data_IF_747698869926
#
_entry.id   IF_747698869926
#
_cell.length_a   1.000
_cell.length_b   1.000
_cell.length_c   1.000
_cell.angle_alpha   90.00
_cell.angle_beta   90.00
_cell.angle_gamma   90.00
#
_symmetry.space_group_name_H-M   'P 1'
#
loop_
_entity.id
_entity.type
_entity.pdbx_description
1 polymer ?
#
# COMPACT_ATOMS: atom_id res chain seq x y z
N UNK A 1 39.03 -46.91 -28.77
CA UNK A 1 37.73 -45.85 -29.61
C UNK A 1 37.72 -44.62 -28.65
N UNK A 2 38.78 -43.29 -28.90
CA UNK A 2 38.89 -41.97 -28.32
C UNK A 2 38.73 -41.63 -26.78
N UNK A 3 40.41 -41.33 -26.22
CA UNK A 3 40.24 -41.15 -24.58
C UNK A 3 40.40 -39.16 -25.12
N UNK A 4 39.31 -38.74 -24.84
CA UNK A 4 39.96 -37.22 -24.81
C UNK A 4 40.76 -36.73 -23.66
N UNK A 5 42.04 -36.48 -24.26
CA UNK A 5 43.36 -35.55 -23.49
C UNK A 5 43.71 -34.34 -23.65
N UNK A 6 43.28 -33.70 -22.97
CA UNK A 6 42.89 -31.88 -22.48
C UNK A 6 44.22 -31.28 -21.68
N UNK A 7 45.29 -31.12 -22.69
CA UNK A 7 46.76 -30.25 -21.67
C UNK A 7 46.41 -29.00 -21.98
N UNK A 8 46.97 -28.11 -20.76
CA UNK A 8 47.10 -27.01 -21.42
C UNK A 8 48.30 -26.64 -20.16
N UNK A 9 49.44 -26.22 -21.74
CA UNK A 9 50.39 -25.34 -20.67
C UNK A 9 50.36 -24.31 -20.22
N UNK A 10 51.68 -23.96 -19.13
CA UNK A 10 51.96 -22.73 -19.77
C UNK A 10 51.43 -21.51 -19.74
N UNK A 11 51.91 -20.17 -18.28
CA UNK A 11 53.39 -18.97 -19.25
C UNK A 11 53.74 -18.43 -17.48
N UNK A 12 54.86 -18.92 -17.72
CA UNK A 12 55.99 -18.22 -16.66
C UNK A 12 56.28 -17.16 -17.09
N UNK A 13 55.82 -15.90 -16.25
CA UNK A 13 56.40 -14.67 -16.45
C UNK A 13 57.63 -14.63 -15.80
N UNK A 14 59.01 -14.67 -16.26
CA UNK A 14 60.23 -14.31 -15.53
C UNK A 14 60.81 -12.82 -16.16
N UNK A 15 60.52 -12.14 -14.77
CA UNK A 15 61.72 -10.58 -14.58
C UNK A 15 62.51 -10.51 -13.93
N UNK A 16 63.86 -10.89 -14.54
CA UNK A 16 65.51 -10.54 -13.58
C UNK A 16 65.46 -9.65 -13.77
N UNK A 17 66.33 -8.84 -12.74
CA UNK A 17 67.34 -8.09 -12.05
C UNK A 17 67.98 -8.31 -10.96
N UNK A 18 68.95 -8.85 -10.61
CA UNK A 18 70.08 -8.27 -9.84
C UNK A 18 70.28 -7.15 -9.03
N UNK A 19 71.00 -6.54 -7.93
CA UNK A 19 71.96 -7.20 -6.82
C UNK A 19 72.02 -6.27 -5.71
N UNK A 20 72.69 -7.32 -5.17
CA UNK A 20 73.41 -6.46 -3.44
C UNK A 20 72.96 -6.71 -2.44
N UNK A 21 73.25 -8.40 -2.16
CA UNK A 21 74.05 -7.83 -0.35
C UNK A 21 73.55 -7.25 0.88
N UNK A 22 73.20 -8.19 1.71
CA UNK A 22 73.58 -9.00 2.96
C UNK A 22 72.83 -9.98 3.72
N UNK A 23 73.64 -11.34 3.99
CA UNK A 23 73.11 -12.20 4.87
C UNK A 23 72.89 -12.24 6.28
N UNK A 24 71.87 -12.58 6.75
CA UNK A 24 71.77 -13.05 8.26
C UNK A 24 71.45 -14.70 8.23
N UNK A 25 72.21 -15.50 8.46
CA UNK A 25 71.79 -17.37 8.80
C UNK A 25 71.29 -17.23 9.76
N UNK A 26 69.75 -17.99 9.27
CA UNK A 26 69.23 -18.49 10.81
C UNK A 26 69.08 -19.94 10.34
N UNK A 27 69.78 -21.55 10.60
CA UNK A 27 69.58 -22.34 10.71
C UNK A 27 68.92 -22.60 11.54
N UNK A 28 67.31 -23.00 11.46
CA UNK A 28 66.60 -23.85 12.36
C UNK A 28 66.01 -24.95 11.31
N UNK A 29 66.47 -25.97 12.34
CA UNK A 29 66.31 -27.65 12.24
C UNK A 29 64.33 -28.00 11.85
N UNK A 30 64.54 -28.24 10.95
CA UNK A 30 63.05 -29.14 10.47
C UNK A 30 62.48 -30.43 11.72
N UNK A 31 61.99 -29.88 12.28
CA UNK A 31 60.32 -31.02 12.77
C UNK A 31 59.58 -31.17 12.39
N UNK A 32 58.94 -31.53 11.81
CA UNK A 32 57.45 -31.44 11.35
C UNK A 32 56.45 -32.35 12.36
N UNK A 33 55.78 -31.29 13.14
CA UNK A 33 54.62 -31.68 13.89
C UNK A 33 53.30 -31.60 13.30
N UNK A 34 52.78 -32.63 12.60
CA UNK A 34 51.77 -32.48 11.15
C UNK A 34 50.66 -32.15 12.99
N UNK A 35 50.09 -31.26 12.97
CA UNK A 35 49.43 -30.75 13.87
C UNK A 35 47.85 -30.63 13.43
N UNK A 36 47.11 -32.06 12.79
CA UNK A 36 46.12 -32.01 11.85
C UNK A 36 45.00 -31.56 13.09
N UNK A 37 44.95 -29.54 12.86
CA UNK A 37 43.53 -28.90 13.18
C UNK A 37 42.56 -29.92 12.43
N UNK A 38 42.02 -30.61 12.76
CA UNK A 38 40.48 -30.91 12.50
C UNK A 38 39.72 -29.94 12.50
N UNK A 39 39.58 -28.41 11.95
CA UNK A 39 38.79 -27.97 11.84
C UNK A 39 37.63 -28.61 11.32
N UNK A 40 36.79 -28.70 12.52
CA UNK A 40 35.15 -28.77 12.00
C UNK A 40 34.70 -27.70 11.84
N UNK A 41 34.75 -27.57 10.23
CA UNK A 41 34.12 -26.49 9.80
C UNK A 41 32.51 -26.87 10.93
N UNK A 42 32.32 -26.72 11.78
CA UNK A 42 31.20 -25.91 12.26
C UNK A 42 30.75 -24.65 11.86
N UNK A 43 29.96 -24.96 10.82
CA UNK A 43 29.42 -23.59 9.84
C UNK A 43 29.55 -22.33 11.03
N UNK A 44 30.54 -21.50 11.03
CA UNK A 44 30.08 -20.25 11.51
C UNK A 44 29.31 -19.32 10.68
N UNK A 45 28.72 -19.75 9.62
CA UNK A 45 27.67 -19.17 9.29
C UNK A 45 26.36 -19.56 10.03
N UNK A 46 26.37 -21.23 10.73
CA UNK A 46 25.12 -21.07 11.82
C UNK A 46 25.19 -20.17 13.01
N UNK A 47 26.16 -19.59 13.24
CA UNK A 47 26.50 -18.89 14.30
C UNK A 47 26.11 -17.40 14.65
N UNK A 48 26.12 -17.09 13.30
CA UNK A 48 25.09 -15.59 12.78
C UNK A 48 24.35 -15.79 12.30
N UNK A 49 23.04 -15.63 12.58
CA UNK A 49 21.81 -15.94 12.49
C UNK A 49 21.64 -15.08 10.71
N UNK A 50 21.02 -15.67 10.02
CA UNK A 50 20.79 -14.88 8.80
C UNK A 50 20.09 -13.68 9.26
N UNK A 51 20.52 -12.58 8.81
CA UNK A 51 19.88 -11.01 8.50
C UNK A 51 18.67 -11.29 8.33
N UNK A 52 17.52 -11.28 9.13
CA UNK A 52 16.17 -11.83 8.10
C UNK A 52 16.11 -10.07 7.67
N UNK A 53 15.33 -10.05 6.64
CA UNK A 53 15.02 -8.63 6.36
C UNK A 53 13.65 -8.68 6.96
N UNK A 54 13.32 -7.53 7.46
CA UNK A 54 12.12 -7.62 8.26
C UNK A 54 11.22 -6.03 7.84
N UNK A 55 9.93 -5.76 7.34
CA UNK A 55 9.14 -4.81 7.81
C UNK A 55 8.50 -4.50 8.95
N UNK A 56 7.65 -3.72 8.87
CA UNK A 56 6.00 -3.43 9.76
C UNK A 56 4.62 -3.50 9.41
N UNK A 57 3.67 -3.22 9.81
CA UNK A 57 2.37 -3.71 9.38
C UNK A 57 1.55 -3.09 10.37
N UNK A 58 0.75 -1.97 9.90
CA UNK A 58 0.02 -1.21 10.96
C UNK A 58 -1.32 -1.19 10.40
N UNK A 59 -2.48 -1.01 11.34
CA UNK A 59 -3.82 -1.05 10.73
C UNK A 59 -4.84 -0.38 11.50
N UNK A 60 -5.90 -0.16 11.54
CA UNK A 60 -7.54 -0.02 12.43
C UNK A 60 -8.37 -0.37 12.38
N UNK A 61 -8.98 -0.87 13.43
CA UNK A 61 -10.36 -1.37 13.18
C UNK A 61 -11.59 -0.74 14.24
N UNK A 62 -12.75 -0.63 13.62
CA UNK A 62 -13.84 -0.20 13.58
C UNK A 62 -14.90 -0.65 13.67
N UNK A 63 -16.32 -0.65 14.83
CA UNK A 63 -17.13 -0.71 14.41
C UNK A 63 -18.31 -0.28 12.71
N UNK A 64 -18.45 -1.18 12.45
CA UNK A 64 -19.07 -1.38 10.72
C UNK A 64 -20.36 -0.44 10.97
N UNK A 65 -20.94 0.15 11.54
CA UNK A 65 -22.25 0.69 12.05
C UNK A 65 -22.03 2.22 13.05
N UNK A 66 -21.40 2.23 14.16
CA UNK A 66 -20.84 3.02 14.88
C UNK A 66 -19.79 4.03 14.98
N UNK A 67 -18.82 3.20 14.02
CA UNK A 67 -17.40 4.16 13.71
C UNK A 67 -16.36 4.35 14.94
N UNK A 68 -17.07 3.43 16.22
CA UNK A 68 -16.10 3.42 16.75
C UNK A 68 -14.93 2.94 17.07
N UNK A 69 -13.99 2.66 17.58
CA UNK A 69 -12.65 2.18 17.82
C UNK A 69 -12.91 0.51 18.47
N UNK A 70 -12.68 -0.56 18.09
CA UNK A 70 -12.31 -1.50 18.86
C UNK A 70 -11.80 -1.82 19.15
N UNK A 71 -11.51 -1.86 20.35
CA UNK A 71 -10.23 -2.37 21.01
C UNK A 71 -10.47 -3.87 21.51
N UNK A 72 -9.25 -4.97 21.81
CA UNK A 72 -9.38 -6.54 21.81
C UNK A 72 -9.75 -7.27 21.29
N UNK A 73 -9.52 -6.80 19.67
CA UNK A 73 -9.57 -7.39 18.89
C UNK A 73 -8.50 -8.23 18.48
N UNK A 74 -7.95 -9.80 18.13
CA UNK A 74 -7.18 -10.55 18.19
C UNK A 74 -6.90 -10.86 17.01
N UNK A 75 -5.76 -9.96 16.25
CA UNK A 75 -5.41 -10.17 15.03
C UNK A 75 -4.30 -10.65 14.97
N UNK A 76 -4.30 -12.36 14.16
CA UNK A 76 -3.20 -13.10 13.94
C UNK A 76 -2.48 -13.04 12.29
N UNK A 77 -1.16 -13.13 12.44
CA UNK A 77 -0.29 -12.63 10.98
C UNK A 77 -0.11 -14.10 11.08
N UNK A 78 0.23 -14.55 10.02
CA UNK A 78 -0.05 -15.85 9.78
C UNK A 78 1.19 -16.31 8.57
N UNK A 79 2.01 -16.93 8.78
CA UNK A 79 2.51 -17.41 7.02
C UNK A 79 3.27 -19.21 7.60
N UNK A 80 3.58 -19.74 6.52
CA UNK A 80 4.65 -21.10 6.73
C UNK A 80 5.41 -21.18 7.84
N UNK A 81 6.45 -19.48 8.24
CA UNK A 81 7.31 -19.45 9.14
C UNK A 81 7.25 -19.15 9.91
N UNK A 82 6.40 -17.75 9.81
CA UNK A 82 6.18 -17.30 11.08
C UNK A 82 4.79 -17.02 11.54
N UNK A 83 4.65 -17.05 13.00
CA UNK A 83 3.16 -16.66 13.47
C UNK A 83 3.21 -15.77 14.88
N UNK A 84 2.08 -14.80 14.82
CA UNK A 84 1.81 -13.40 15.29
C UNK A 84 1.07 -13.24 15.68
N UNK A 85 0.79 -13.01 17.10
CA UNK A 85 -1.02 -12.31 17.53
C UNK A 85 -1.05 -11.54 18.08
N UNK A 86 -1.34 -10.10 18.04
CA UNK A 86 -1.51 -9.43 18.57
C UNK A 86 -3.40 -8.25 18.85
N UNK A 87 -3.54 -7.54 19.45
CA UNK A 87 -4.65 -7.77 20.34
C UNK A 87 -4.96 -5.79 20.04
N UNK A 88 -6.06 -5.44 19.37
CA UNK A 88 -5.99 -4.10 19.00
C UNK A 88 -5.98 -3.36 20.11
N UNK A 89 -5.89 -1.50 20.07
CA UNK A 89 -5.59 -0.70 21.38
C UNK A 89 -6.60 0.05 21.45
N UNK A 90 -6.99 0.83 22.75
CA UNK A 90 -8.54 1.31 22.96
C UNK A 90 -8.71 2.27 21.99
N UNK A 91 -7.97 2.65 21.06
CA UNK A 91 -8.39 2.97 19.33
C UNK A 91 -8.23 2.36 18.56
N UNK A 92 -8.80 1.33 18.86
CA UNK A 92 -8.46 0.01 17.59
C UNK A 92 -7.34 0.19 16.77
N UNK A 93 -6.41 0.55 17.04
CA UNK A 93 -5.09 0.80 16.26
C UNK A 93 -4.44 -0.60 16.33
N UNK A 94 -3.62 -2.02 15.19
CA UNK A 94 -2.53 -2.59 15.55
C UNK A 94 -1.85 -2.81 15.18
N UNK A 95 -0.40 -3.27 15.71
CA UNK A 95 0.87 -3.04 14.90
C UNK A 95 1.71 -4.37 14.94
N UNK A 96 2.32 -4.72 14.01
CA UNK A 96 3.61 -5.81 13.70
C UNK A 96 4.44 -5.71 13.55
N UNK A 97 5.46 -5.11 14.81
CA UNK A 97 6.93 -4.72 14.32
C UNK A 97 8.08 -5.77 13.86
N UNK A 98 9.09 -5.27 13.03
CA UNK A 98 9.51 -6.12 12.84
C UNK A 98 9.47 -7.55 12.55
N UNK A 99 8.29 -7.61 11.47
CA UNK A 99 7.74 -8.90 10.89
C UNK A 99 8.64 -9.41 9.78
N UNK A 100 9.22 -11.09 9.62
CA UNK A 100 10.02 -11.50 8.30
C UNK A 100 8.99 -10.89 7.04
N UNK A 101 9.84 -10.65 6.18
CA UNK A 101 9.17 -10.10 4.65
C UNK A 101 8.29 -11.02 4.24
N UNK A 102 7.74 -11.34 3.51
CA UNK A 102 6.98 -11.62 2.46
C UNK A 102 5.28 -11.59 2.83
N UNK A 103 4.58 -12.67 2.14
CA UNK A 103 2.80 -12.75 2.22
C UNK A 103 2.66 -13.44 3.70
N UNK A 104 1.59 -13.23 4.20
CA UNK A 104 0.81 -13.39 5.04
C UNK A 104 -0.66 -13.72 5.10
N UNK A 105 -1.16 -14.88 5.58
CA UNK A 105 -2.56 -14.87 5.95
C UNK A 105 -2.59 -13.57 7.46
N UNK A 106 -4.04 -12.43 7.11
CA UNK A 106 -4.24 -12.02 8.33
C UNK A 106 -5.34 -12.06 9.00
N UNK A 107 -5.78 -12.41 9.69
CA UNK A 107 -7.16 -12.87 10.37
C UNK A 107 -7.63 -11.76 11.32
N UNK A 108 -9.01 -11.58 11.74
CA UNK A 108 -9.16 -10.46 13.25
C UNK A 108 -10.43 -11.69 13.71
N UNK A 109 -10.41 -11.83 14.94
CA UNK A 109 -11.19 -12.30 15.69
C UNK A 109 -10.93 -11.79 17.14
N UNK A 110 -12.72 -11.11 17.13
CA UNK A 110 -13.07 -11.02 18.56
C UNK A 110 -14.52 -11.49 18.51
N UNK A 111 -14.97 -12.21 19.94
CA UNK A 111 -16.13 -12.59 20.28
C UNK A 111 -17.32 -11.64 20.40
N UNK A 112 -18.55 -12.04 19.03
CA UNK A 112 -19.37 -11.09 18.98
C UNK A 112 -19.36 -10.29 17.82
N UNK A 113 -18.33 -10.22 17.35
CA UNK A 113 -18.46 -10.12 15.71
C UNK A 113 -17.74 -11.54 15.09
N UNK A 114 -18.10 -10.51 13.49
CA UNK A 114 -18.34 -12.05 12.64
C UNK A 114 -16.99 -11.84 12.55
N UNK A 115 -16.24 -13.42 12.07
CA UNK A 115 -14.45 -13.40 11.61
C UNK A 115 -14.30 -12.59 9.94
N UNK A 116 -13.19 -11.86 10.05
CA UNK A 116 -12.68 -11.24 9.34
C UNK A 116 -11.53 -11.92 8.64
N UNK A 117 -10.97 -12.08 7.52
CA UNK A 117 -9.36 -12.88 7.08
C UNK A 117 -8.92 -11.64 5.93
N UNK A 118 -7.79 -11.59 5.37
CA UNK A 118 -7.05 -11.66 4.63
C UNK A 118 -5.86 -11.68 3.87
N UNK A 119 -5.20 -11.19 3.13
CA UNK A 119 -3.79 -11.47 2.93
C UNK A 119 -2.98 -9.56 2.72
N UNK A 120 -1.77 -10.21 3.59
CA UNK A 120 -1.00 -8.92 3.27
C UNK A 120 0.49 -9.04 2.86
N UNK A 121 1.46 -8.29 2.09
CA UNK A 121 2.69 -8.50 1.94
C UNK A 121 3.54 -7.61 2.66
N UNK A 122 4.39 -8.45 3.57
CA UNK A 122 5.36 -7.13 3.97
C UNK A 122 6.86 -7.12 4.17
N UNK A 123 6.64 -5.91 3.32
CA UNK A 123 8.30 -5.75 2.56
C UNK A 123 9.69 -4.65 3.58
N UNK A 124 10.50 -5.19 2.98
CA UNK A 124 11.85 -4.70 3.72
C UNK A 124 11.46 -2.92 4.15
N UNK A 125 11.96 -2.77 5.12
CA UNK A 125 12.59 -1.46 5.74
C UNK A 125 11.04 -0.56 5.53
N UNK A 126 9.94 -1.23 5.03
CA UNK A 126 8.77 -0.70 5.13
C UNK A 126 7.68 -0.43 5.77
N UNK A 127 6.42 0.13 6.68
CA UNK A 127 5.46 -0.08 7.10
C UNK A 127 4.18 0.25 5.94
N UNK A 128 3.88 -1.52 6.18
CA UNK A 128 2.60 -1.42 5.48
C UNK A 128 1.22 -0.75 5.92
N UNK A 129 0.29 -0.24 5.61
CA UNK A 129 -0.98 0.14 6.11
C UNK A 129 -1.93 -0.89 5.69
N UNK A 130 -2.59 -1.62 6.22
CA UNK A 130 -3.30 -2.49 6.40
C UNK A 130 -4.73 -1.67 5.61
N UNK A 131 -5.72 -2.19 4.99
CA UNK A 131 -7.12 -0.94 4.97
C UNK A 131 -8.19 -1.17 6.19
N UNK A 132 -8.61 0.02 6.50
CA UNK A 132 -9.43 -0.37 7.86
C UNK A 132 -10.52 -1.27 7.71
N UNK A 133 -10.35 -1.90 8.68
CA UNK A 133 -11.58 -3.13 8.60
C UNK A 133 -12.64 -2.36 9.73
N UNK A 134 -13.38 -2.45 9.16
CA UNK A 134 -15.12 -2.06 9.68
C UNK A 134 -16.05 -3.04 10.03
N UNK A 135 -15.77 -3.91 11.16
CA UNK A 135 -16.12 -4.87 11.91
C UNK A 135 -17.04 -5.12 12.29
N UNK A 136 -17.78 -6.34 11.77
CA UNK A 136 -19.26 -5.94 12.08
C UNK A 136 -19.78 -7.01 13.06
N UNK A 137 -20.77 -6.49 13.81
CA UNK A 137 -21.05 -7.18 15.20
C UNK A 137 -22.00 -7.92 14.90
N UNK A 138 -22.00 -9.26 15.44
CA UNK A 138 -23.17 -10.87 15.08
C UNK A 138 -24.48 -10.09 15.62
N UNK A 139 -24.87 -9.46 16.25
CA UNK A 139 -26.19 -8.40 16.64
C UNK A 139 -26.89 -7.98 15.64
N UNK A 140 -26.02 -7.32 14.13
CA UNK A 140 -26.61 -7.03 13.23
C UNK A 140 -26.78 -8.10 11.83
N UNK A 141 -27.42 -9.39 12.34
CA UNK A 141 -27.75 -10.61 11.71
C UNK A 141 -28.92 -10.20 10.54
N UNK A 142 -29.37 -11.09 9.71
CA UNK A 142 -30.14 -11.02 8.98
C UNK A 142 -29.85 -9.85 7.50
N UNK A 143 -30.14 -10.02 6.60
CA UNK A 143 -30.65 -9.26 5.45
C UNK A 143 -30.19 -7.40 5.60
N UNK A 144 -29.19 -7.01 4.99
CA UNK A 144 -29.19 -5.37 4.69
C UNK A 144 -29.33 -4.89 3.17
N UNK A 145 -29.50 -3.99 2.86
CA UNK A 145 -29.59 -3.20 1.50
C UNK A 145 -28.17 -2.40 1.27
N UNK A 146 -27.58 -2.82 0.50
CA UNK A 146 -26.05 -1.94 -0.15
C UNK A 146 -26.55 -1.53 -1.07
N UNK A 147 -26.21 0.10 -1.13
CA UNK A 147 -26.32 0.78 -2.57
C UNK A 147 -25.12 1.88 -2.68
N UNK A 148 -25.70 2.63 -3.81
CA UNK A 148 -24.57 3.44 -3.92
C UNK A 148 -24.68 3.91 -5.57
N UNK A 149 -23.70 4.85 -6.00
CA UNK A 149 -23.75 5.27 -7.47
C UNK A 149 -21.98 4.54 -7.88
N UNK A 150 -21.90 4.21 -8.96
CA UNK A 150 -20.76 4.01 -9.32
C UNK A 150 -20.53 5.28 -10.69
N UNK A 151 -19.57 5.67 -10.60
CA UNK A 151 -19.14 7.11 -10.85
C UNK A 151 -17.51 7.14 -11.48
N UNK A 152 -17.33 7.92 -12.99
CA UNK A 152 -16.46 7.92 -13.14
C UNK A 152 -15.21 8.74 -12.72
N UNK A 153 -14.20 8.77 -12.44
CA UNK A 153 -12.67 9.08 -11.72
C UNK A 153 -12.33 10.52 -12.30
N UNK A 154 -12.68 10.77 -13.60
CA UNK A 154 -12.25 12.05 -14.50
C UNK A 154 -13.52 13.39 -14.30
N UNK A 155 -14.50 12.64 -13.89
CA UNK A 155 -15.46 14.00 -14.01
C UNK A 155 -16.81 13.60 -13.08
N UNK A 156 -16.96 12.69 -12.17
CA UNK A 156 -17.73 12.01 -11.38
C UNK A 156 -19.45 11.87 -11.94
N UNK A 157 -19.12 11.81 -13.21
CA UNK A 157 -20.79 11.11 -13.80
C UNK A 157 -20.91 9.78 -13.35
N UNK A 158 -21.53 9.42 -13.35
CA UNK A 158 -22.49 8.28 -12.87
C UNK A 158 -22.36 7.38 -14.36
N UNK A 159 -21.71 6.19 -13.96
CA UNK A 159 -21.48 5.13 -15.15
C UNK A 159 -22.68 3.90 -15.69
N UNK A 160 -23.26 4.53 -16.75
CA UNK A 160 -24.85 2.94 -16.84
C UNK A 160 -23.70 1.69 -17.37
N UNK A 161 -24.57 0.82 -16.88
CA UNK A 161 -24.69 -0.38 -16.91
C UNK A 161 -23.10 -0.67 -17.01
N UNK A 162 -22.57 -0.62 -15.63
CA UNK A 162 -21.17 -1.32 -15.15
C UNK A 162 -21.79 -3.14 -14.50
N UNK A 163 -20.73 -3.53 -14.70
CA UNK A 163 -21.10 -5.35 -14.44
C UNK A 163 -20.84 -5.24 -12.92
N UNK A 164 -21.24 -5.63 -11.86
CA UNK A 164 -21.02 -5.53 -10.12
C UNK A 164 -20.93 -7.28 -10.11
N UNK A 165 -19.89 -7.64 -9.93
CA UNK A 165 -19.56 -9.52 -9.38
C UNK A 165 -19.88 -9.09 -7.72
N UNK A 166 -20.16 -9.90 -7.45
CA UNK A 166 -20.39 -10.04 -5.93
C UNK A 166 -19.57 -11.41 -5.46
N UNK A 167 -18.50 -11.10 -4.80
CA UNK A 167 -18.22 -12.99 -4.21
C UNK A 167 -18.08 -12.41 -2.35
N UNK A 168 -18.29 -13.68 -1.69
CA UNK A 168 -18.01 -14.03 -0.65
C UNK A 168 -16.54 -13.59 0.28
N UNK A 169 -16.59 -12.57 1.17
CA UNK A 169 -15.10 -12.31 2.06
C UNK A 169 -14.25 -11.05 1.50
N UNK A 170 -13.52 -10.83 2.42
CA UNK A 170 -12.56 -9.61 1.84
C UNK A 170 -11.50 -10.20 0.90
N UNK A 171 -11.23 -8.71 0.08
CA UNK A 171 -10.37 -9.32 -1.00
C UNK A 171 -10.31 -10.52 -2.10
N UNK A 172 -11.57 -11.18 -2.22
CA UNK A 172 -11.60 -12.32 -2.69
C UNK A 172 -12.36 -11.74 -4.32
N UNK A 173 -11.19 -11.94 -5.16
CA UNK A 173 -11.18 -11.33 -6.20
C UNK A 173 -11.38 -12.43 -7.15
N UNK A 174 -11.20 -13.80 -6.72
CA UNK A 174 -11.33 -14.65 -8.22
C UNK A 174 -11.72 -15.93 -7.48
N UNK A 175 -12.38 -16.97 -7.50
CA UNK A 175 -13.52 -17.83 -7.63
C UNK A 175 -14.86 -17.91 -8.14
N UNK A 176 -16.05 -18.41 -6.88
CA UNK A 176 -17.45 -18.16 -7.32
C UNK A 176 -18.00 -17.02 -7.01
N UNK A 177 -18.26 -16.52 -8.29
CA UNK A 177 -19.54 -14.89 -8.28
C UNK A 177 -20.77 -15.91 -7.47
N UNK A 178 -21.29 -15.35 -6.86
CA UNK A 178 -22.72 -15.64 -6.18
C UNK A 178 -24.00 -14.75 -6.60
N UNK A 179 -23.27 -13.57 -6.71
CA UNK A 179 -24.06 -12.57 -7.52
C UNK A 179 -23.52 -11.36 -9.16
N UNK A 180 -24.77 -11.11 -9.79
CA UNK A 180 -23.89 -10.24 -10.72
C UNK A 180 -25.52 -9.03 -10.50
N UNK A 181 -24.92 -8.10 -10.37
CA UNK A 181 -26.11 -6.67 -10.52
C UNK A 181 -25.42 -5.71 -11.97
N UNK A 182 -26.12 -4.46 -12.35
CA UNK A 182 -25.88 -3.71 -13.12
C UNK A 182 -26.50 -2.57 -12.52
N UNK A 183 -25.54 -1.56 -12.86
CA UNK A 183 -25.87 0.29 -12.37
C UNK A 183 -27.06 0.79 -13.66
N UNK A 184 -28.04 1.38 -13.36
CA UNK A 184 -28.78 1.88 -13.92
C UNK A 184 -28.14 3.48 -15.05
N UNK A 185 -29.02 3.81 -15.57
CA UNK A 185 -28.73 4.92 -16.54
C UNK A 185 -27.66 5.90 -16.11
N UNK A 186 -27.99 6.70 -14.40
CA UNK A 186 -27.08 7.14 -13.19
C UNK A 186 -26.36 6.87 -12.75
N UNK A 187 -25.81 5.78 -13.15
CA UNK A 187 -24.73 4.67 -12.40
C UNK A 187 -25.40 4.28 -11.09
N UNK A 188 -26.40 4.30 -10.26
CA UNK A 188 -26.98 3.38 -9.34
C UNK A 188 -27.25 2.38 -9.82
N UNK A 189 -26.87 1.92 -7.95
CA UNK A 189 -26.91 0.20 -7.98
C UNK A 189 -27.91 -0.16 -6.49
N UNK A 190 -28.52 -1.14 -6.45
CA UNK A 190 -29.21 -1.35 -4.47
C UNK A 190 -29.19 -2.94 -5.39
N UNK A 191 -28.83 -3.76 -3.99
CA UNK A 191 -29.11 -4.70 -4.23
C UNK A 191 -29.59 -5.17 -2.23
N UNK A 192 -30.06 -6.23 -1.97
CA UNK A 192 -30.40 -7.21 -0.51
C UNK A 192 -29.74 -8.20 -0.64
N UNK A 193 -28.63 -8.54 0.87
CA UNK A 193 -27.53 -9.85 0.99
C UNK A 193 -27.49 -9.79 2.40
N UNK A 194 -27.49 -11.20 3.09
CA UNK A 194 -26.93 -11.48 3.97
C UNK A 194 -26.04 -10.47 4.61
N UNK A 195 -26.30 -10.24 5.62
CA UNK A 195 -25.04 -9.45 6.55
C UNK A 195 -23.66 -9.98 6.54
N UNK A 196 -22.44 -9.50 6.29
CA UNK A 196 -20.96 -9.90 5.54
C UNK A 196 -19.80 -9.46 5.19
N UNK A 197 -19.38 -10.05 4.94
CA UNK A 197 -18.02 -9.22 4.40
C UNK A 197 -18.29 -9.98 2.74
N UNK A 198 -17.76 -8.79 1.88
CA UNK A 198 -17.88 -9.41 0.49
C UNK A 198 -16.71 -8.73 -0.47
N UNK A 199 -16.47 -8.95 -1.55
CA UNK A 199 -15.87 -8.09 -2.40
C UNK A 199 -16.70 -8.11 -3.99
N UNK A 200 -17.07 -6.85 -4.00
CA UNK A 200 -17.50 -6.41 -5.82
C UNK A 200 -16.34 -6.47 -6.59
N UNK A 201 -16.57 -6.30 -8.12
CA UNK A 201 -15.65 -6.72 -8.74
C UNK A 201 -16.58 -5.82 -9.61
N UNK A 202 -16.15 -4.40 -10.41
CA UNK A 202 -16.87 -3.49 -11.57
C UNK A 202 -15.80 -3.85 -12.54
N UNK A 203 -16.76 -3.79 -13.83
CA UNK A 203 -16.47 -3.96 -15.14
C UNK A 203 -17.03 -3.58 -16.32
N UNK A 204 -16.61 -2.53 -16.72
CA UNK A 204 -16.69 -1.55 -17.96
C UNK A 204 -15.91 -2.12 -18.87
N UNK A 205 -16.33 -2.16 -20.13
CA UNK A 205 -15.30 -1.59 -21.48
C UNK A 205 -15.13 -0.57 -21.27
N UNK A 206 -13.39 -0.29 -21.66
CA UNK A 206 -12.64 0.90 -21.51
C UNK A 206 -12.60 1.23 -20.47
N UNK A 207 -13.03 1.02 -19.53
CA UNK A 207 -12.28 1.09 -17.95
C UNK A 207 -11.50 0.20 -17.51
N UNK A 208 -10.63 0.57 -16.08
CA UNK A 208 -10.18 -0.41 -15.25
C UNK A 208 -10.38 -0.73 -14.85
N UNK A 209 -10.99 -2.38 -14.83
CA UNK A 209 -11.20 -3.35 -13.46
C UNK A 209 -10.81 -2.89 -12.31
N UNK A 210 -11.65 -3.15 -11.39
CA UNK A 210 -11.71 -1.94 -9.91
C UNK A 210 -11.91 -3.16 -9.23
N UNK A 211 -11.84 -3.39 -7.82
CA UNK A 211 -12.84 -4.22 -6.78
C UNK A 211 -12.92 -3.42 -5.39
N UNK A 212 -13.71 -3.93 -4.86
CA UNK A 212 -13.92 -2.62 -3.44
C UNK A 212 -14.47 -4.22 -2.54
N UNK A 213 -13.89 -4.02 -1.13
CA UNK A 213 -14.17 -4.64 -0.15
C UNK A 213 -15.58 -3.85 0.72
N UNK A 214 -16.67 -4.54 1.01
CA UNK A 214 -18.35 -4.23 1.18
C UNK A 214 -18.51 -4.80 2.72
N UNK A 215 -19.15 -4.44 3.27
CA UNK A 215 -19.85 -4.67 4.48
C UNK A 215 -21.33 -4.63 4.58
N UNK A 216 -21.85 -6.04 4.08
CA UNK A 216 -23.21 -5.79 4.28
C UNK A 216 -23.73 -5.44 5.58
N UNK A 217 -24.44 -4.48 6.43
CA UNK A 217 -25.19 -4.70 7.94
C UNK A 217 -26.44 -5.21 7.94
N UNK A 218 -26.65 -6.21 8.45
CA UNK A 218 -28.06 -6.76 8.49
C UNK A 218 -29.16 -5.39 8.99
N UNK A 219 -30.12 -5.70 8.37
CA UNK A 219 -31.62 -4.58 8.84
C UNK A 219 -31.40 -3.29 8.64
N UNK A 220 -30.09 -2.75 8.08
CA UNK A 220 -29.31 -1.42 7.55
C UNK A 220 -29.31 -1.09 6.04
N UNK A 221 -29.38 -0.10 5.96
CA UNK A 221 -28.70 0.53 4.47
C UNK A 221 -27.46 0.64 4.82
N UNK A 222 -26.52 0.34 4.23
CA UNK A 222 -25.28 0.68 3.48
C UNK A 222 -25.39 1.34 2.27
N UNK A 223 -25.04 2.82 1.97
CA UNK A 223 -24.28 3.62 0.94
C UNK A 223 -23.01 3.79 1.46
N UNK A 224 -22.72 3.76 -0.20
CA UNK A 224 -20.79 4.07 -0.27
C UNK A 224 -20.91 3.96 -2.16
N UNK A 225 -20.48 5.07 -2.54
CA UNK A 225 -20.23 5.27 -4.18
C UNK A 225 -18.93 4.54 -4.12
N UNK A 226 -18.82 4.09 -5.50
CA UNK A 226 -17.23 3.67 -6.22
C UNK A 226 -17.47 4.03 -7.36
N UNK A 227 -16.13 4.18 -7.43
CA UNK A 227 -15.29 5.08 -8.86
C UNK A 227 -14.68 3.99 -9.64
N UNK A 228 -14.86 4.28 -10.90
CA UNK A 228 -13.72 3.59 -11.84
C UNK A 228 -13.64 4.76 -12.39
N UNK A 229 -12.13 4.69 -13.43
CA UNK A 229 -11.07 4.96 -13.99
C UNK A 229 -11.38 4.52 -15.44
N UNK A 230 -11.54 5.50 -16.12
CA UNK A 230 -11.59 5.12 -17.52
C UNK A 230 -9.47 4.30 -17.72
N UNK A 231 -9.39 3.38 -19.01
CA UNK A 231 -7.91 2.37 -18.97
C UNK A 231 -7.13 3.79 -18.98
N UNK A 232 -6.00 4.02 -18.57
CA UNK A 232 -4.94 5.05 -18.57
C UNK A 232 -4.36 4.69 -19.72
N UNK A 233 -3.66 5.94 -20.55
CA UNK A 233 -2.88 5.82 -21.83
C UNK A 233 -1.54 5.55 -21.42
N UNK A 234 -0.66 5.01 -22.01
CA UNK A 234 0.55 5.07 -21.64
C UNK A 234 1.31 6.18 -21.65
N UNK A 235 2.37 6.20 -20.96
CA UNK A 235 3.33 7.47 -20.46
C UNK A 235 2.06 8.69 -19.45
N UNK A 236 1.00 8.58 -19.33
CA UNK A 236 0.08 9.14 -18.14
C UNK A 236 0.43 8.50 -16.95
N UNK A 237 0.39 9.52 -15.95
CA UNK A 237 0.29 9.13 -14.38
C UNK A 237 -0.95 9.71 -14.07
N UNK A 238 -2.18 8.71 -13.71
CA UNK A 238 -3.07 9.23 -12.79
C UNK A 238 -3.09 8.61 -10.96
N UNK A 239 -3.73 9.70 -10.19
CA UNK A 239 -3.37 9.58 -8.97
C UNK A 239 -5.24 9.64 -8.77
N UNK A 240 -5.74 8.77 -8.09
CA UNK A 240 -7.30 8.78 -7.58
C UNK A 240 -6.95 8.68 -6.11
N UNK A 241 -7.45 9.36 -5.37
CA UNK A 241 -7.89 10.03 -4.21
C UNK A 241 -9.42 9.74 -3.88
N UNK A 242 -9.69 8.51 -3.13
CA UNK A 242 -11.93 7.96 -2.28
C UNK A 242 -11.17 8.26 -0.36
N UNK A 243 -12.26 8.37 0.17
CA UNK A 243 -12.48 8.26 1.24
C UNK A 243 -13.96 8.35 1.73
N UNK A 244 -14.06 7.62 3.03
CA UNK A 244 -15.33 7.71 3.50
C UNK A 244 -16.46 8.90 4.00
N UNK A 245 -17.36 8.60 4.17
CA UNK A 245 -18.27 9.45 4.56
C UNK A 245 -18.08 11.00 5.72
N UNK A 246 -16.78 10.72 6.58
CA UNK A 246 -16.32 11.83 7.31
C UNK A 246 -14.98 11.52 7.28
N UNK A 247 -13.76 12.95 6.89
CA UNK A 247 -13.80 13.93 6.72
C UNK A 247 -15.13 14.51 5.72
N UNK A 248 -15.95 15.53 5.52
CA UNK A 248 -16.77 15.77 4.24
C UNK A 248 -15.77 15.97 3.37
N UNK A 249 -14.91 16.58 3.37
CA UNK A 249 -13.94 16.97 2.04
C UNK A 249 -12.12 17.09 2.61
N UNK A 250 -11.36 16.21 1.79
CA UNK A 250 -10.25 16.19 1.59
C UNK A 250 -9.85 15.98 0.12
N UNK A 251 -8.57 17.29 0.51
CA UNK A 251 -8.66 17.63 -0.76
C UNK A 251 -7.16 17.07 -1.32
N UNK A 252 -6.77 16.71 -2.37
CA UNK A 252 -5.52 16.59 -3.23
C UNK A 252 -4.36 17.40 -3.79
N UNK A 253 -3.65 17.42 -3.32
CA UNK A 253 -2.13 18.09 -3.63
C UNK A 253 -1.38 17.75 -4.49
N UNK A 254 -0.78 18.24 -5.52
CA UNK A 254 0.69 18.11 -6.68
C UNK A 254 1.30 19.04 -6.79
N UNK A 255 2.55 18.73 -5.91
CA UNK A 255 3.51 19.63 -6.28
C UNK A 255 4.96 19.56 -6.88
N UNK A 256 5.06 20.07 -7.98
CA UNK A 256 6.10 20.37 -8.95
C UNK A 256 7.45 21.00 -8.58
N UNK A 257 8.50 20.46 -8.32
CA UNK A 257 9.74 20.79 -7.66
C UNK A 257 10.79 20.67 -8.68
N UNK A 258 10.95 21.90 -9.75
CA UNK A 258 12.43 21.61 -10.24
C UNK A 258 13.86 22.57 -9.81
N UNK A 259 15.23 22.17 -10.07
CA UNK A 259 15.90 22.63 -9.68
C UNK A 259 16.13 23.79 -8.59
N UNK A 260 15.25 23.22 -7.63
CA UNK A 260 14.70 23.69 -5.80
C UNK A 260 13.63 24.83 -6.50
N UNK A 261 12.94 25.11 -7.32
CA UNK A 261 12.10 25.91 -7.82
C UNK A 261 10.76 24.58 -7.37
N UNK A 262 9.54 26.22 -6.90
CA UNK A 262 8.11 25.44 -7.39
C UNK A 262 8.24 26.03 -8.57
N UNK A 263 7.60 24.79 -9.72
CA UNK A 263 7.26 25.10 -10.89
C UNK A 263 5.46 25.45 -10.85
N UNK A 264 4.82 24.22 -10.03
CA UNK A 264 3.33 24.26 -10.20
C UNK A 264 2.98 24.03 -9.01
N UNK A 265 1.60 24.26 -8.96
CA UNK A 265 1.10 23.29 -7.82
C UNK A 265 -0.27 23.42 -8.03
N UNK A 266 -0.88 22.19 -8.28
CA UNK A 266 -2.46 21.55 -8.82
C UNK A 266 -3.25 21.06 -7.43
N UNK A 267 -4.07 21.84 -7.34
CA UNK A 267 -4.98 21.67 -6.37
C UNK A 267 -6.67 22.61 -6.78
N UNK A 268 -7.65 22.30 -5.60
CA UNK A 268 -8.93 22.97 -5.80
C UNK A 268 -8.50 24.11 -6.50
N UNK A 269 -7.86 25.12 -6.20
CA UNK A 269 -8.24 26.64 -6.76
C UNK A 269 -6.78 26.71 -7.97
N UNK A 270 -6.54 26.19 -8.43
CA UNK A 270 -5.36 25.73 -9.44
C UNK A 270 -5.49 24.51 -9.90
N UNK A 271 -6.61 23.98 -10.70
CA UNK A 271 -6.71 23.49 -11.00
C UNK A 271 -5.64 22.58 -12.17
N UNK A 272 -5.38 23.49 -13.30
CA UNK A 272 -4.52 23.07 -14.13
C UNK A 272 -3.28 23.96 -14.54
N UNK A 273 -1.99 22.40 -14.81
CA UNK A 273 -0.74 23.34 -15.06
C UNK A 273 -0.30 22.68 -16.87
N UNK A 274 0.88 23.17 -16.81
CA UNK A 274 1.11 22.71 -18.10
C UNK A 274 1.21 21.02 -18.14
N UNK A 275 1.04 20.37 -17.41
CA UNK A 275 1.83 19.18 -17.76
C UNK A 275 0.91 18.17 -16.77
N UNK A 276 -0.03 18.56 -15.85
CA UNK A 276 -1.23 18.04 -14.77
C UNK A 276 -2.20 18.75 -14.57
N UNK A 277 -3.37 18.05 -14.66
CA UNK A 277 -4.96 18.48 -14.28
C UNK A 277 -5.63 17.59 -13.22
N UNK A 278 -6.46 18.35 -12.37
CA UNK A 278 -7.06 17.68 -11.26
C UNK A 278 -8.09 17.74 -12.08
N UNK A 279 -8.74 16.14 -12.63
CA UNK A 279 -9.70 16.00 -13.86
C UNK A 279 -10.97 16.17 -12.92
N UNK A 280 -11.05 15.99 -11.64
CA UNK A 280 -12.60 15.65 -10.90
C UNK A 280 -11.96 16.76 -9.34
N UNK A 281 -12.71 17.12 -9.08
CA UNK A 281 -12.65 17.90 -7.59
C UNK A 281 -14.00 18.05 -7.19
N UNK A 282 -14.16 17.34 -6.03
CA UNK A 282 -15.01 16.44 -5.38
C UNK A 282 -15.42 17.16 -4.06
N UNK A 283 -15.74 18.06 -3.58
CA UNK A 283 -16.04 18.88 -2.20
C UNK A 283 -17.09 17.89 -0.78
N UNK A 284 -17.00 17.00 -0.98
CA UNK A 284 -18.26 15.72 -0.94
C UNK A 284 -17.87 14.58 -0.60
N UNK A 285 -18.26 14.06 0.75
CA UNK A 285 -18.01 12.50 1.39
C UNK A 285 -17.15 12.02 -0.09
N UNK A 286 -17.67 10.90 -0.35
CA UNK A 286 -17.08 10.00 -1.03
C UNK A 286 -15.74 9.99 -2.14
N UNK A 287 -15.02 11.37 -2.85
CA UNK A 287 -14.83 11.52 -2.94
C UNK A 287 -14.93 11.24 -4.78
N UNK A 288 -14.50 10.91 -5.47
CA UNK A 288 -13.33 10.90 -6.12
C UNK A 288 -12.51 12.33 -5.98
N UNK A 289 -11.20 12.49 -5.86
CA UNK A 289 -10.41 13.61 -6.03
C UNK A 289 -9.43 12.93 -7.59
N UNK A 290 -9.37 13.50 -8.58
CA UNK A 290 -8.06 12.62 -9.38
C UNK A 290 -7.36 13.62 -10.04
N UNK A 291 -5.75 13.19 -9.97
CA UNK A 291 -4.83 14.41 -10.63
C UNK A 291 -4.73 12.89 -12.10
N UNK A 292 -4.54 13.78 -13.21
CA UNK A 292 -4.08 13.12 -14.39
C UNK A 292 -2.56 13.75 -14.47
N UNK A 293 -1.30 13.76 -14.85
CA UNK A 293 -0.04 13.90 -15.20
C UNK A 293 0.27 13.54 -16.69
N UNK A 294 0.27 14.33 -17.61
CA UNK A 294 0.20 13.85 -18.91
C UNK A 294 1.35 13.80 -19.28
N UNK A 295 2.31 13.91 -19.07
CA UNK A 295 3.68 14.17 -19.49
C UNK A 295 5.10 14.24 -17.90
N UNK A 296 5.36 13.39 -17.42
CA UNK A 296 6.33 13.48 -16.47
C UNK A 296 7.94 13.97 -16.38
N UNK A 297 7.85 15.07 -16.40
CA UNK A 297 9.73 15.33 -16.12
C UNK A 297 10.48 14.23 -15.37
N UNK A 298 11.13 13.82 -15.85
CA UNK A 298 11.92 13.13 -14.96
C UNK A 298 13.50 13.51 -13.82
N UNK A 299 13.00 15.42 -14.56
CA UNK A 299 14.67 15.32 -13.53
C UNK A 299 13.92 16.63 -12.54
N UNK A 300 12.30 16.52 -12.16
CA UNK A 300 11.60 17.07 -11.12
C UNK A 300 11.51 16.13 -10.61
N UNK A 301 11.00 16.93 -9.29
CA UNK A 301 10.33 16.28 -8.17
C UNK A 301 8.78 16.17 -8.26
N UNK A 302 8.02 15.56 -7.77
CA UNK A 302 6.47 15.71 -7.10
C UNK A 302 6.31 14.81 -6.28
N UNK A 303 5.95 15.99 -5.39
CA UNK A 303 4.88 15.74 -3.82
C UNK A 303 3.77 15.74 -4.37
N UNK A 304 3.04 14.44 -3.42
CA UNK A 304 1.52 14.42 -3.57
C UNK A 304 1.24 14.18 -2.25
N UNK A 305 0.30 14.61 -2.18
CA UNK A 305 -0.05 14.56 -0.27
C UNK A 305 -1.22 15.24 -0.34
N UNK A 306 -2.34 14.75 0.55
CA UNK A 306 -4.07 15.24 1.00
C UNK A 306 -4.05 16.11 2.09
N UNK A 307 -4.48 17.11 1.65
CA UNK A 307 -5.22 18.10 3.11
C UNK A 307 -6.52 17.78 3.40
N UNK A 308 -6.78 17.40 4.75
CA UNK A 308 -8.19 17.59 5.46
C UNK A 308 -8.58 18.82 5.27
N UNK A 309 -9.24 18.91 4.50
CA UNK A 309 -10.02 20.68 4.31
C UNK A 309 -10.96 20.81 5.49
N UNK A 310 -11.87 19.88 5.27
CA UNK A 310 -12.31 19.70 6.79
C UNK A 310 -12.20 20.22 8.32
N UNK A 311 -11.19 19.75 8.57
CA UNK A 311 -10.72 19.98 9.60
C UNK A 311 -8.82 20.86 9.41
N UNK A 312 -8.58 21.12 8.61
CA UNK A 312 -7.65 22.03 8.00
C UNK A 312 -7.04 23.54 9.51
N UNK A 313 -8.00 24.10 10.13
CA UNK A 313 -8.00 24.40 11.25
C UNK A 313 -7.21 24.30 12.37
N UNK A 314 -7.03 22.91 12.21
CA UNK A 314 -6.60 21.93 13.66
C UNK A 314 -4.92 21.71 13.39
N UNK A 315 -4.34 22.44 14.37
CA UNK A 315 -2.69 22.02 14.07
C UNK A 315 -1.95 21.26 15.04
N UNK A 316 -2.93 20.51 15.70
CA UNK A 316 -2.23 19.89 16.77
C UNK A 316 -2.72 18.55 17.38
N UNK A 317 -4.51 18.03 17.04
CA UNK A 317 -4.79 17.38 17.79
C UNK A 317 -5.91 16.59 16.88
N UNK A 318 -6.29 16.64 15.74
CA UNK A 318 -7.04 16.10 14.63
C UNK A 318 -6.71 14.80 14.14
N UNK A 319 -7.47 13.71 14.54
CA UNK A 319 -7.68 12.35 14.10
C UNK A 319 -8.92 12.06 12.77
N UNK A 320 -8.82 13.09 12.59
CA UNK A 320 -9.90 12.89 11.75
C UNK A 320 -9.78 12.49 10.17
N UNK A 321 -8.22 12.95 9.16
CA UNK A 321 -7.79 12.09 8.18
C UNK A 321 -7.43 11.24 8.68
N UNK A 322 -6.53 10.28 9.61
CA UNK A 322 -6.88 8.84 10.13
C UNK A 322 -7.52 7.79 9.96
N UNK A 323 -9.08 8.64 10.28
CA UNK A 323 -10.20 8.37 10.73
C UNK A 323 -10.93 8.01 9.25
N UNK A 324 -10.38 8.86 7.99
CA UNK A 324 -11.50 8.98 7.01
C UNK A 324 -11.57 8.07 5.64
N UNK A 325 -10.68 6.55 6.10
CA UNK A 325 -10.51 5.92 5.31
C UNK A 325 -10.13 6.29 3.72
N UNK A 326 -9.52 7.58 3.72
CA UNK A 326 -8.61 7.73 2.80
C UNK A 326 -8.20 6.80 2.00
N UNK A 327 -7.85 6.50 0.61
CA UNK A 327 -7.48 5.42 -0.36
C UNK A 327 -6.70 6.10 -1.55
N UNK A 328 -5.43 5.97 -1.75
CA UNK A 328 -4.76 6.35 -2.81
C UNK A 328 -4.67 5.41 -3.70
N UNK A 329 -5.00 5.60 -5.22
CA UNK A 329 -4.84 4.62 -6.25
C UNK A 329 -3.63 5.42 -7.30
N UNK A 330 -2.56 4.80 -7.26
CA UNK A 330 -1.70 5.11 -8.47
C UNK A 330 -1.42 4.34 -9.69
N UNK A 331 -1.52 4.81 -10.90
CA UNK A 331 -1.14 3.84 -11.86
C UNK A 331 0.04 5.22 -12.51
N UNK A 332 1.27 4.55 -12.33
CA UNK A 332 2.31 5.17 -13.12
C UNK A 332 3.26 3.90 -13.45
N UNK A 333 3.48 4.16 -14.71
CA UNK A 333 4.55 3.31 -15.90
C UNK A 333 4.45 1.86 -15.88
N UNK A 334 2.92 1.83 -15.62
CA UNK A 334 1.97 0.68 -15.77
C UNK A 334 1.63 -0.24 -14.96
N UNK A 335 2.60 0.37 -13.75
CA UNK A 335 1.99 -0.43 -12.08
C UNK A 335 1.02 0.09 -11.73
N UNK A 336 0.30 -0.61 -11.08
CA UNK A 336 -0.55 -0.02 -10.21
C UNK A 336 -0.54 -0.06 -8.19
N UNK A 337 -0.45 0.50 -7.82
CA UNK A 337 -0.17 0.66 -6.45
C UNK A 337 -1.24 1.30 -5.48
N UNK A 338 -1.50 1.24 -4.21
CA UNK A 338 -2.61 1.56 -2.99
C UNK A 338 -1.53 1.73 -2.37
N UNK A 339 -2.22 2.96 -1.30
CA UNK A 339 -1.82 3.68 -0.31
C UNK A 339 -2.95 3.87 0.44
N UNK A 340 -2.98 3.35 1.95
CA UNK A 340 -4.25 3.39 2.44
C UNK A 340 -3.96 4.53 3.97
N UNK A 341 -4.51 5.33 4.31
CA UNK A 341 -4.21 6.34 5.27
C UNK A 341 -3.51 5.64 6.96
N UNK A 342 -2.54 6.46 7.18
CA UNK A 342 -1.79 6.10 8.03
C UNK A 342 -2.85 6.39 9.85
N UNK A 343 -2.35 5.73 10.56
CA UNK A 343 -2.95 6.28 11.74
C UNK A 343 -2.19 7.85 12.80
N UNK A 344 -2.67 8.19 13.29
CA UNK A 344 -2.21 9.53 13.52
C UNK A 344 -2.56 10.77 13.60
N UNK A 345 -2.62 11.66 14.38
CA UNK A 345 -2.98 13.02 14.68
C UNK A 345 -2.74 13.76 13.07
N UNK A 346 -3.09 14.20 12.54
CA UNK A 346 -3.22 15.17 11.53
C UNK A 346 -3.98 15.61 10.83
N UNK A 347 -3.75 16.71 10.15
CA UNK A 347 -4.51 17.60 8.60
C UNK A 347 -3.68 17.31 7.57
N UNK A 348 -2.25 16.92 7.34
CA UNK A 348 -2.08 16.34 6.21
C UNK A 348 -1.27 14.87 6.16
N UNK A 349 -1.97 14.40 5.01
CA UNK A 349 -0.84 13.03 4.67
C UNK A 349 0.00 13.40 3.39
N UNK A 350 1.29 13.06 3.72
CA UNK A 350 2.50 13.14 2.82
C UNK A 350 2.27 11.41 2.17
N UNK A 351 1.66 11.10 1.32
CA UNK A 351 1.93 10.16 0.73
C UNK A 351 2.62 9.48 -0.15
N UNK A 352 3.16 10.28 -0.99
CA UNK A 352 4.82 10.36 -1.81
C UNK A 352 5.37 10.81 -2.27
N UNK A 353 6.60 10.67 -2.85
CA UNK A 353 7.11 11.77 -3.94
C UNK A 353 7.71 10.68 -4.71
N UNK A 354 7.03 11.60 -6.25
CA UNK A 354 8.32 10.76 -7.41
C UNK A 354 9.73 11.65 -7.54
N UNK A 355 10.76 11.14 -7.54
CA UNK A 355 12.08 11.75 -8.06
C UNK A 355 12.58 10.82 -8.58
N UNK A 356 13.52 11.18 -9.34
CA UNK A 356 14.03 10.52 -10.54
C UNK A 356 13.31 9.36 -11.56
N UNK A 357 11.80 9.80 -11.88
CA UNK A 357 11.48 8.42 -12.05
C UNK A 357 10.57 7.57 -11.18
N UNK A 358 10.96 7.66 -9.75
CA UNK A 358 11.21 6.63 -8.79
C UNK A 358 9.94 7.16 -8.13
N UNK A 359 9.11 6.38 -7.82
CA UNK A 359 8.12 6.33 -6.51
C UNK A 359 8.35 6.24 -5.40
N UNK A 360 8.58 7.07 -4.91
CA UNK A 360 9.11 7.44 -3.22
C UNK A 360 7.90 6.93 -2.02
N UNK A 361 7.37 6.32 -1.40
CA UNK A 361 6.77 6.50 -0.40
C UNK A 361 7.11 7.19 0.70
N UNK A 362 6.43 7.80 1.67
CA UNK A 362 6.72 9.03 2.66
C UNK A 362 5.68 8.50 3.72
N UNK A 363 4.35 8.02 3.56
CA UNK A 363 3.19 7.77 4.84
C UNK A 363 3.69 8.57 5.98
N UNK A 364 3.74 9.88 5.73
CA UNK A 364 3.92 10.65 6.95
C UNK A 364 2.78 11.67 7.37
N UNK A 365 2.36 11.26 8.73
CA UNK A 365 1.11 12.49 9.00
C UNK A 365 1.84 13.42 10.04
N UNK A 366 0.93 14.86 9.01
CA UNK A 366 1.81 16.29 10.08
C UNK A 366 0.52 17.08 10.03
N UNK A 367 1.22 18.11 10.36
CA UNK A 367 0.33 19.86 10.09
C UNK A 367 1.35 20.84 9.67
N UNK A 368 2.68 20.28 9.12
CA UNK A 368 3.71 20.89 8.19
C UNK A 368 3.27 20.93 6.57
N UNK A 369 3.23 22.07 5.71
CA UNK A 369 3.29 21.25 4.44
C UNK A 369 4.44 20.28 4.34
N UNK A 370 4.20 20.00 2.78
CA UNK A 370 5.51 18.71 2.49
C UNK A 370 6.43 19.51 1.69
N UNK A 371 6.17 20.40 1.29
CA UNK A 371 7.02 21.23 0.06
C UNK A 371 7.78 22.83 0.58
N UNK A 372 9.11 23.34 0.12
CA UNK A 372 9.34 23.95 0.52
C UNK A 372 8.72 25.36 0.54
N UNK A 373 8.53 26.51 1.38
CA UNK A 373 7.72 27.66 1.20
C UNK A 373 8.92 28.49 0.97
N UNK A 374 8.85 29.44 0.17
CA UNK A 374 9.58 30.68 0.18
C UNK A 374 9.55 31.26 1.20
#
# INVERSE_FOLDING_TARGET
MVMNTVIYRNNLLIISKKRGRQMKKIVLFFTVFSLVFLFTSCDLTTLLGEEQDLGNLEGTIKDAVTNDPISGVEITLHSSHHTETKSSDSNGKYSFSEAPIGSYSISFQKTGYLEADGTVEIKKDETEIYPQILYLSTSYSGDGTYQGRVQDALNGTGIDNVTLKLREGLNNTTGTIINTYNTDSSGNFSFIKSYGYYTLELIKTDYTTTSYNITVVGNNTTTQDLTMTPVLEEGKTRIILTWGENPEDLDSHLVKVKDGTVEYHVYYSAKISSEAELDHDDTSSYGPETITITNLDSDADYYYYILDYTNHGDTTTSDALANSSAKIELYYNGNYTVYNVPSGEATIWKVFKISSGTVIRQDIMTYDEPYPTN
#
